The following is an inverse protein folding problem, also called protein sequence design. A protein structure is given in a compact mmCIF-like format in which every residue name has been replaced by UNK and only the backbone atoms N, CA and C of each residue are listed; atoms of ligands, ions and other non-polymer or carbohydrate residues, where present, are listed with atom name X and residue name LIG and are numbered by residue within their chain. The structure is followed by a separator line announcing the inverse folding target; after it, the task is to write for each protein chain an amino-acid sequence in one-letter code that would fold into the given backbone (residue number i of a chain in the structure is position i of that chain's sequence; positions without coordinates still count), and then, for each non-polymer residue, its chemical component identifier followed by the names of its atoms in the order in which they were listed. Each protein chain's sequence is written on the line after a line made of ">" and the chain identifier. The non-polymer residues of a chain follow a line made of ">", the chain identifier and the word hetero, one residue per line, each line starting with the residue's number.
data_IF_090208329572
#
_entry.id   IF_090208329572
#
_cell.length_a   1.000
_cell.length_b   1.000
_cell.length_c   1.000
_cell.angle_alpha   90.00
_cell.angle_beta   90.00
_cell.angle_gamma   90.00
#
_symmetry.space_group_name_H-M   'P 1'
#
loop_
_entity.id
_entity.type
_entity.pdbx_description
1 polymer ?
#
# COMPACT_ATOMS: atom_id res chain seq x y z
N UNK A 1 9.85 29.53 -17.08
CA UNK A 1 10.35 30.85 -15.49
C UNK A 1 10.28 29.69 -14.17
N UNK A 2 9.79 28.67 -14.12
CA UNK A 2 9.59 28.03 -13.24
C UNK A 2 10.55 26.87 -12.78
N UNK A 3 11.18 26.39 -14.08
CA UNK A 3 11.55 25.09 -14.33
C UNK A 3 13.44 25.95 -13.87
N UNK A 4 13.44 26.77 -13.92
CA UNK A 4 14.73 28.04 -13.36
C UNK A 4 15.39 27.58 -11.87
N UNK A 5 14.95 27.15 -11.08
CA UNK A 5 14.49 27.00 -9.31
C UNK A 5 13.55 25.97 -9.02
N UNK A 6 14.12 24.78 -9.40
CA UNK A 6 13.56 23.24 -8.96
C UNK A 6 14.83 23.70 -8.07
N UNK A 7 14.34 22.81 -6.84
CA UNK A 7 14.73 22.91 -5.28
C UNK A 7 15.88 21.79 -5.71
N UNK A 8 17.16 21.87 -5.12
CA UNK A 8 18.17 20.94 -5.20
C UNK A 8 17.61 19.26 -4.93
N UNK A 9 18.15 18.05 -5.64
CA UNK A 9 17.38 16.99 -5.44
C UNK A 9 17.68 16.70 -3.59
N UNK A 10 16.73 16.65 -3.00
CA UNK A 10 16.65 15.95 -1.68
C UNK A 10 16.64 14.32 -1.78
N UNK A 11 17.54 14.21 -1.27
CA UNK A 11 18.66 12.95 -0.91
C UNK A 11 16.68 11.78 -0.11
N UNK A 12 16.61 12.43 0.60
CA UNK A 12 15.38 11.88 1.61
C UNK A 12 14.21 12.10 0.62
N UNK A 13 13.54 12.81 -0.08
CA UNK A 13 12.65 12.71 -1.13
C UNK A 13 12.91 11.23 -1.91
N UNK A 14 14.32 11.33 -2.24
CA UNK A 14 14.39 10.40 -3.22
C UNK A 14 14.30 8.76 -2.38
N UNK A 15 14.61 8.58 -0.86
CA UNK A 15 14.35 7.68 -0.23
C UNK A 15 12.93 6.99 0.08
N UNK A 16 12.34 8.40 0.07
CA UNK A 16 10.69 8.19 0.52
C UNK A 16 9.95 7.45 -1.08
N UNK A 17 10.79 8.27 -1.79
CA UNK A 17 10.01 7.45 -3.59
C UNK A 17 10.52 6.15 -3.80
N UNK A 18 11.99 5.90 -3.59
CA UNK A 18 12.04 4.54 -3.58
C UNK A 18 11.39 3.22 -2.62
N UNK A 19 11.21 3.99 -1.03
CA UNK A 19 10.66 3.22 -0.32
C UNK A 19 8.95 2.46 -0.89
N UNK A 20 8.29 3.77 -1.60
CA UNK A 20 7.11 3.52 -2.11
C UNK A 20 7.26 2.54 -3.10
N UNK A 21 8.22 2.62 -4.14
CA UNK A 21 8.60 1.72 -5.27
C UNK A 21 8.46 0.21 -4.47
N UNK A 22 9.86 0.22 -3.52
CA UNK A 22 9.79 -1.04 -2.70
C UNK A 22 8.53 -1.60 -2.94
N UNK A 23 7.41 -0.82 -2.03
CA UNK A 23 6.06 -1.44 -1.94
C UNK A 23 5.41 -1.79 -2.85
N UNK A 24 5.38 -1.00 -4.67
CA UNK A 24 4.70 -1.68 -5.34
C UNK A 24 5.50 -2.74 -5.91
N UNK A 25 7.00 -3.03 -5.78
CA UNK A 25 7.26 -3.95 -6.75
C UNK A 25 7.43 -5.08 -5.70
N UNK A 26 6.83 -5.09 -4.58
CA UNK A 26 7.02 -6.66 -3.73
C UNK A 26 5.71 -6.79 -2.94
N UNK A 27 4.95 -7.53 -3.27
CA UNK A 27 3.44 -7.78 -2.74
C UNK A 27 3.51 -8.60 -1.35
N UNK A 28 4.98 -8.84 -1.32
CA UNK A 28 5.18 -9.55 0.19
C UNK A 28 5.60 -8.60 1.50
N UNK A 29 5.86 -7.69 0.78
CA UNK A 29 5.89 -6.62 2.19
C UNK A 29 4.38 -6.15 3.03
N UNK A 30 4.07 -6.44 4.19
CA UNK A 30 2.36 -6.67 4.20
C UNK A 30 2.58 -6.16 5.33
N UNK A 31 4.42 -5.44 6.17
CA UNK A 31 4.43 -5.09 7.70
C UNK A 31 5.20 -3.73 7.31
N UNK A 32 4.87 -2.99 8.29
CA UNK A 32 5.89 -1.41 8.34
C UNK A 32 7.45 -1.97 8.51
N UNK A 33 7.66 -3.36 9.55
CA UNK A 33 9.22 -3.55 9.62
C UNK A 33 9.70 -4.54 8.86
N UNK A 34 9.12 -4.93 7.93
CA UNK A 34 9.63 -5.58 6.62
C UNK A 34 10.25 -4.46 5.68
N UNK A 35 9.47 -3.63 5.58
CA UNK A 35 9.71 -2.54 5.10
C UNK A 35 11.32 -1.67 5.39
N UNK A 36 10.82 -1.35 6.69
CA UNK A 36 12.24 -1.40 7.21
C UNK A 36 13.49 -1.83 7.39
N UNK A 37 13.33 -2.71 7.54
CA UNK A 37 14.47 -4.01 7.62
C UNK A 37 14.91 -4.18 5.63
N UNK A 38 14.38 -4.17 5.11
CA UNK A 38 14.73 -4.30 3.74
C UNK A 38 15.36 -3.01 3.24
N UNK A 39 15.31 -1.77 3.48
CA UNK A 39 15.70 -0.44 3.39
C UNK A 39 16.91 0.03 4.51
N UNK A 40 17.40 -1.42 5.13
CA UNK A 40 18.53 -0.82 6.79
C UNK A 40 18.17 0.63 7.53
N UNK A 41 16.57 0.49 7.98
CA UNK A 41 16.25 1.45 8.84
C UNK A 41 15.34 0.50 10.06
N UNK A 42 14.82 1.68 10.72
CA UNK A 42 14.12 1.07 11.82
C UNK A 42 12.54 1.87 11.44
N UNK A 43 11.07 1.59 12.25
CA UNK A 43 9.90 2.12 11.84
C UNK A 43 9.46 3.31 12.34
N UNK A 44 10.26 3.98 13.31
CA UNK A 44 10.55 5.18 13.75
C UNK A 44 10.77 6.53 12.53
N UNK A 45 12.00 5.74 11.73
CA UNK A 45 12.75 6.31 11.07
C UNK A 45 11.67 6.60 9.83
N UNK A 46 11.11 5.18 9.08
CA UNK A 46 10.73 5.04 8.08
C UNK A 46 9.07 5.63 7.98
N UNK A 47 8.65 6.28 8.98
CA UNK A 47 7.47 6.52 9.42
C UNK A 47 7.56 7.89 9.23
N UNK A 48 8.44 8.63 9.54
CA UNK A 48 9.06 9.80 9.51
C UNK A 48 9.14 10.59 8.55
N UNK A 49 10.26 9.53 7.64
CA UNK A 49 10.20 9.29 6.06
C UNK A 49 8.75 9.79 5.46
N UNK A 50 8.23 9.16 5.70
CA UNK A 50 6.77 9.10 4.47
C UNK A 50 6.37 10.34 5.24
N UNK A 51 5.90 10.73 6.32
CA UNK A 51 5.34 11.74 6.99
C UNK A 51 6.15 13.12 6.19
N UNK A 52 6.86 13.29 6.53
CA UNK A 52 7.73 14.30 5.97
C UNK A 52 7.73 14.68 4.31
N UNK A 53 7.82 13.39 3.73
CA UNK A 53 8.16 13.68 1.84
C UNK A 53 6.83 12.78 1.62
N UNK A 54 6.07 11.97 1.98
CA UNK A 54 5.12 11.44 1.29
C UNK A 54 3.55 12.26 1.60
N UNK A 55 3.58 12.15 2.82
CA UNK A 55 2.20 12.92 3.68
C UNK A 55 1.45 11.59 4.22
N UNK A 56 1.50 10.78 4.10
CA UNK A 56 0.60 9.14 4.26
C UNK A 56 1.64 8.15 4.97
N UNK A 57 1.42 7.76 5.73
CA UNK A 57 2.37 6.47 6.48
C UNK A 57 2.31 5.47 5.94
N UNK A 58 3.78 4.87 5.80
CA UNK A 58 4.24 3.34 5.42
C UNK A 58 3.05 2.87 4.86
N UNK A 59 2.42 2.57 6.18
CA UNK A 59 1.51 1.13 6.87
C UNK A 59 0.05 1.50 5.81
N UNK A 60 -0.27 2.37 5.37
CA UNK A 60 -1.25 3.09 4.37
C UNK A 60 -0.90 2.60 3.12
N UNK A 61 0.50 3.09 3.01
CA UNK A 61 1.00 2.70 1.27
C UNK A 61 0.69 1.20 0.96
N UNK A 62 1.61 0.29 2.16
CA UNK A 62 1.19 -1.00 1.86
C UNK A 62 -0.35 -1.46 1.81
N UNK A 63 -0.78 -0.91 2.72
CA UNK A 63 -2.62 -1.23 2.51
C UNK A 63 -3.25 -1.21 1.23
N UNK A 64 -2.98 -0.08 0.50
CA UNK A 64 -3.46 0.57 -0.19
C UNK A 64 -3.04 -0.59 -1.45
N UNK A 65 -2.02 -0.87 -1.62
CA UNK A 65 -1.53 -1.48 -3.15
C UNK A 65 -2.03 -2.84 -2.69
N UNK A 66 -1.65 -3.72 -1.25
CA UNK A 66 -2.41 -4.99 -1.42
C UNK A 66 -3.80 -4.94 -2.16
N UNK A 67 -3.94 -4.01 -1.44
CA UNK A 67 -6.12 -3.85 -1.84
C UNK A 67 -6.32 -3.46 -3.32
N UNK A 68 -5.20 -3.08 -4.45
CA UNK A 68 -5.33 -2.66 -5.60
C UNK A 68 -5.63 -3.90 -6.35
N UNK A 69 -5.06 -4.89 -5.93
CA UNK A 69 -5.01 -6.52 -6.60
C UNK A 69 -6.08 -6.61 -6.78
N UNK A 70 -6.99 -6.30 -5.60
CA UNK A 70 -8.57 -6.56 -5.94
C UNK A 70 -9.57 -5.92 -7.03
N UNK A 71 -9.13 -4.66 -7.01
CA UNK A 71 -9.91 -3.72 -8.04
C UNK A 71 -8.93 -4.20 -9.48
N UNK A 72 -7.78 -4.98 -9.46
CA UNK A 72 -7.89 -5.34 -10.82
C UNK A 72 -8.27 -6.52 -11.13
N UNK A 73 -8.35 -7.55 -10.27
CA UNK A 73 -9.08 -9.04 -10.53
C UNK A 73 -10.60 -8.53 -10.56
N UNK A 74 -10.88 -7.58 -9.80
CA UNK A 74 -12.55 -7.31 -10.51
C UNK A 74 -12.44 -6.53 -11.46
N UNK A 75 -12.33 -6.14 -12.25
CA UNK A 75 -11.56 -5.72 -13.89
C UNK A 75 -11.48 -6.85 -14.98
N UNK A 76 -11.37 -7.56 -14.38
CA UNK A 76 -11.47 -9.04 -15.15
C UNK A 76 -12.54 -9.77 -15.39
N UNK A 77 -13.41 -9.23 -14.19
CA UNK A 77 -14.57 -10.19 -14.62
C UNK A 77 -14.78 -11.51 -13.60
N UNK A 78 -13.54 -11.80 -13.54
CA UNK A 78 -13.49 -13.17 -13.09
C UNK A 78 -14.11 -13.54 -10.93
N UNK A 79 -14.83 -14.42 -10.73
CA UNK A 79 -15.60 -14.60 -9.72
C UNK A 79 -14.48 -14.31 -8.36
N UNK A 80 -15.04 -13.60 -7.45
CA UNK A 80 -14.10 -13.88 -6.45
C UNK A 80 -13.79 -15.16 -5.05
N UNK A 81 -13.81 -16.01 -4.92
CA UNK A 81 -12.97 -16.40 -3.78
C UNK A 81 -13.06 -15.37 -2.46
N UNK A 82 -13.50 -14.70 -1.84
CA UNK A 82 -12.91 -13.87 -0.50
C UNK A 82 -12.32 -14.22 0.42
N UNK A 83 -12.42 -15.51 0.67
CA UNK A 83 -11.16 -16.38 1.77
C UNK A 83 -10.60 -16.57 1.33
N UNK A 84 -10.20 -17.04 -0.20
CA UNK A 84 -8.84 -16.93 -1.17
C UNK A 84 -7.92 -16.32 -0.88
N UNK A 85 -8.63 -15.49 -1.35
CA UNK A 85 -8.28 -13.59 -1.98
C UNK A 85 -7.16 -13.10 -0.63
N UNK A 86 -8.57 -12.98 0.67
CA UNK A 86 -7.75 -12.49 1.66
C UNK A 86 -6.21 -13.36 2.57
N UNK A 87 -6.37 -14.65 1.72
CA UNK A 87 -5.01 -15.38 2.38
C UNK A 87 -3.72 -15.07 1.24
N UNK A 88 -4.37 -14.92 0.20
CA UNK A 88 -2.90 -14.66 -1.07
C UNK A 88 -2.76 -13.06 -0.46
N UNK A 89 -3.48 -12.40 -0.35
CA UNK A 89 -3.09 -10.82 0.30
C UNK A 89 -1.92 -10.86 1.55
N UNK A 90 -2.71 -12.06 2.31
CA UNK A 90 -1.77 -12.14 4.07
C UNK A 90 -2.16 -11.65 4.51
N UNK A 91 -3.81 -11.50 4.55
CA UNK A 91 -4.68 -11.51 5.80
C UNK A 91 -5.07 -12.58 6.35
N UNK A 92 -5.00 -12.54 8.12
CA UNK A 92 -5.23 -13.83 8.68
C UNK A 92 -6.51 -14.41 8.40
N UNK A 93 -7.78 -13.91 7.84
CA UNK A 93 -9.07 -14.16 7.47
C UNK A 93 -9.64 -13.40 6.87
N UNK A 94 -10.78 -13.28 6.52
CA UNK A 94 -11.86 -12.66 5.38
C UNK A 94 -12.13 -11.62 6.26
N UNK A 95 -12.69 -11.76 7.93
CA UNK A 95 -13.17 -10.73 8.24
C UNK A 95 -12.16 -9.40 8.44
N UNK A 96 -11.10 -10.04 8.89
CA UNK A 96 -9.47 -9.17 8.92
C UNK A 96 -9.56 -7.85 7.26
N UNK A 97 -9.62 -8.92 6.07
CA UNK A 97 -9.69 -7.97 5.05
C UNK A 97 -10.86 -7.55 4.94
N UNK A 98 -12.00 -7.86 5.43
CA UNK A 98 -13.07 -7.24 4.87
C UNK A 98 -13.01 -5.49 5.99
N UNK A 99 -12.78 -5.22 7.15
CA UNK A 99 -12.39 -4.31 7.68
C UNK A 99 -11.54 -3.68 6.94
N UNK A 100 -10.89 -4.29 6.75
CA UNK A 100 -9.29 -3.06 6.12
C UNK A 100 -9.62 -2.57 4.90
N UNK A 101 -10.29 -3.73 4.08
CA UNK A 101 -11.07 -3.18 2.95
C UNK A 101 -12.06 -1.93 2.77
N UNK A 102 -12.77 -2.09 3.80
CA UNK A 102 -13.96 -1.15 4.26
C UNK A 102 -13.49 0.47 4.71
N UNK A 103 -12.06 0.29 5.40
CA UNK A 103 -11.70 1.24 6.53
C UNK A 103 -10.93 2.10 4.88
N UNK A 104 -10.60 1.58 3.78
CA UNK A 104 -10.23 2.21 3.06
C UNK A 104 -11.12 2.67 1.72
N UNK A 105 -12.21 1.85 1.24
CA UNK A 105 -12.97 2.76 0.47
C UNK A 105 -14.22 2.48 0.80
N UNK A 106 -14.56 2.48 2.09
CA UNK A 106 -15.97 3.00 2.59
C UNK A 106 -16.69 2.31 2.47
N UNK A 107 -16.75 1.15 1.87
CA UNK A 107 -17.72 -0.24 1.52
C UNK A 107 -16.86 -1.64 1.61
N UNK A 108 -17.76 -2.48 1.93
CA UNK A 108 -17.16 -3.92 2.03
C UNK A 108 -16.82 -4.48 0.57
N UNK A 109 -15.99 -5.01 0.28
CA UNK A 109 -15.56 -5.53 -1.29
C UNK A 109 -16.23 -6.53 -2.05
N UNK A 110 -17.45 -6.39 -1.32
CA UNK A 110 -18.90 -7.77 -1.88
C UNK A 110 -19.37 -6.72 -2.54
N UNK A 111 -19.71 -5.61 -2.05
CA UNK A 111 -20.79 -4.39 -1.78
C UNK A 111 -19.89 -3.75 -3.02
N UNK A 112 -18.73 -3.41 -3.34
CA UNK A 112 -17.62 -2.91 -3.89
C UNK A 112 -18.10 -3.70 -5.78
N UNK A 113 -17.83 -4.97 -5.37
CA UNK A 113 -17.47 -6.30 -6.58
C UNK A 113 -18.89 -5.54 -7.24
N UNK A 114 -19.89 -5.46 -6.57
CA UNK A 114 -21.42 -5.36 -7.48
C UNK A 114 -21.63 -4.45 -8.00
N UNK A 115 -20.64 -3.38 -7.91
CA UNK A 115 -20.48 -2.21 -9.13
C UNK A 115 -20.15 -2.35 -10.22
N UNK A 116 -19.21 -3.09 -10.56
CA UNK A 116 -18.21 -3.69 -11.88
C UNK A 116 -18.60 -4.56 -12.02
#
# INVERSE_FOLDING_TARGET
>A
FLHAHQPAPDPQSDRAAHAVDRIIADPTITRVATLAHHLGTNVRTLQRLFADHVGIGPKWVIRRYRLHEVTERLATGTPIDWPTLATDLGYADQAHFTRDFKSMFGESPTHYAERY
#
